data_IF_683247500395
#
_entry.id   IF_683247500395
#
_cell.length_a   1.000
_cell.length_b   1.000
_cell.length_c   1.000
_cell.angle_alpha   90.00
_cell.angle_beta   90.00
_cell.angle_gamma   90.00
#
_symmetry.space_group_name_H-M   'P 1'
#
loop_
_entity.id
_entity.type
_entity.pdbx_description
1 polymer ?
#
# COMPACT_ATOMS: atom_id res chain seq x y z
N UNK A 1 -6.67 63.66 51.95
CA UNK A 1 -6.65 62.38 51.79
C UNK A 1 -7.55 60.82 51.21
N UNK A 2 -8.84 61.47 51.20
CA UNK A 2 -9.52 59.97 51.08
C UNK A 2 -10.05 60.38 49.62
N UNK A 3 -9.99 61.47 49.38
CA UNK A 3 -10.58 61.38 47.96
C UNK A 3 -9.67 61.11 46.96
N UNK A 4 -8.58 61.18 46.97
CA UNK A 4 -7.46 60.67 45.99
C UNK A 4 -6.92 58.81 45.82
N UNK A 5 -7.86 58.54 46.92
CA UNK A 5 -7.79 56.75 47.10
C UNK A 5 -8.94 56.29 46.33
N UNK A 6 -10.28 56.95 46.77
CA UNK A 6 -11.27 56.24 45.62
C UNK A 6 -11.21 56.77 44.28
N UNK A 7 -10.50 57.57 43.89
CA UNK A 7 -10.13 58.01 42.34
C UNK A 7 -9.11 56.77 41.53
N UNK A 8 -8.14 56.64 42.22
CA UNK A 8 -7.09 55.18 42.51
C UNK A 8 -8.04 54.41 42.19
N UNK A 9 -8.61 53.84 43.36
CA UNK A 9 -9.39 52.51 43.07
C UNK A 9 -10.96 52.43 41.86
N UNK A 10 -11.23 53.37 41.29
CA UNK A 10 -12.05 53.75 39.78
C UNK A 10 -10.91 53.71 39.08
N UNK A 11 -9.84 54.31 39.17
CA UNK A 11 -8.97 53.62 38.17
C UNK A 11 -8.64 52.47 37.96
N UNK A 12 -8.32 51.51 38.89
CA UNK A 12 -7.95 50.17 38.99
C UNK A 12 -9.46 49.54 38.53
N UNK A 13 -10.28 49.58 39.02
CA UNK A 13 -11.53 49.28 38.17
C UNK A 13 -11.94 49.56 37.16
N UNK A 14 -11.79 50.80 36.37
CA UNK A 14 -12.22 50.84 34.98
C UNK A 14 -11.31 50.34 34.06
N UNK A 15 -9.96 49.63 34.46
CA UNK A 15 -8.80 49.52 33.78
C UNK A 15 -8.70 47.57 33.83
N UNK A 16 -9.87 47.07 34.54
CA UNK A 16 -9.99 46.05 34.31
C UNK A 16 -10.69 45.61 33.22
N UNK A 17 -10.03 45.42 31.78
CA UNK A 17 -10.31 45.12 30.50
C UNK A 17 -11.24 43.56 31.01
N UNK A 18 -11.92 43.37 30.48
CA UNK A 18 -12.96 41.83 30.88
C UNK A 18 -12.06 41.21 29.18
N UNK A 19 -11.00 40.44 29.88
CA UNK A 19 -10.11 39.28 29.29
C UNK A 19 -11.38 38.28 29.37
N UNK A 20 -12.08 38.46 27.81
CA UNK A 20 -12.99 37.47 27.43
C UNK A 20 -12.36 36.45 26.95
N UNK A 21 -12.74 35.28 27.61
CA UNK A 21 -12.36 33.89 27.90
C UNK A 21 -12.20 33.78 26.11
N UNK A 22 -10.49 33.01 25.69
CA UNK A 22 -10.32 33.10 24.60
C UNK A 22 -11.51 31.85 24.33
N UNK A 23 -11.91 32.71 22.91
CA UNK A 23 -13.06 31.39 22.21
C UNK A 23 -12.35 30.31 22.06
N UNK A 24 -12.86 29.43 22.42
CA UNK A 24 -12.16 28.15 22.79
C UNK A 24 -13.24 27.37 21.00
N UNK A 25 -11.69 27.45 20.20
CA UNK A 25 -12.86 27.40 18.97
C UNK A 25 -13.31 26.03 18.72
N UNK A 26 -14.92 25.57 18.69
CA UNK A 26 -15.10 24.63 18.61
C UNK A 26 -14.25 23.78 17.44
N UNK A 27 -13.63 22.81 17.89
CA UNK A 27 -12.63 21.85 16.92
C UNK A 27 -14.18 21.34 15.66
N UNK A 28 -14.24 21.42 14.24
CA UNK A 28 -15.39 21.13 13.55
C UNK A 28 -15.23 19.90 13.43
N UNK A 29 -16.20 19.27 13.39
CA UNK A 29 -16.16 17.56 13.38
C UNK A 29 -15.31 16.52 12.73
N UNK A 30 -14.92 17.51 10.93
CA UNK A 30 -13.59 16.97 10.50
C UNK A 30 -12.59 16.93 11.02
N UNK A 31 -12.50 18.53 11.38
CA UNK A 31 -10.84 18.12 12.58
C UNK A 31 -10.75 17.21 13.71
N UNK A 32 -11.89 17.29 14.52
CA UNK A 32 -12.37 15.91 15.16
C UNK A 32 -11.69 14.61 14.69
N UNK A 33 -12.26 14.00 13.57
CA UNK A 33 -12.11 12.81 12.80
C UNK A 33 -10.56 12.89 12.56
N UNK A 34 -10.41 13.78 11.86
CA UNK A 34 -8.67 13.81 11.39
C UNK A 34 -8.08 13.48 12.06
N UNK A 35 -8.08 14.37 13.78
CA UNK A 35 -7.15 14.23 14.92
C UNK A 35 -7.78 13.04 15.24
N UNK A 36 -8.16 12.30 15.73
CA UNK A 36 -8.75 11.12 15.97
C UNK A 36 -8.13 9.71 15.36
N UNK A 37 -8.08 9.66 14.07
CA UNK A 37 -7.76 9.05 12.94
C UNK A 37 -6.19 8.81 12.82
N UNK A 38 -5.53 10.08 13.01
CA UNK A 38 -4.24 10.34 12.83
C UNK A 38 -3.45 10.10 14.29
N UNK A 39 -4.05 10.20 15.60
CA UNK A 39 -3.59 9.93 16.31
C UNK A 39 -3.61 8.77 16.77
N UNK A 40 -4.42 7.85 16.32
CA UNK A 40 -5.08 6.32 16.46
C UNK A 40 -4.15 5.30 15.42
N UNK A 41 -4.31 5.79 14.66
CA UNK A 41 -3.37 4.88 13.27
C UNK A 41 -2.49 5.76 12.68
N UNK A 42 -1.70 4.25 11.75
CA UNK A 42 -1.02 4.95 10.37
C UNK A 42 -1.90 4.40 9.80
N UNK A 43 -2.07 5.30 8.15
CA UNK A 43 -2.37 5.01 7.14
C UNK A 43 -1.59 5.12 5.98
N UNK A 44 -1.58 4.16 4.94
CA UNK A 44 -0.61 4.75 3.93
C UNK A 44 -2.01 3.79 2.60
N UNK A 45 -1.72 4.70 1.33
CA UNK A 45 -2.21 4.58 0.01
C UNK A 45 -1.44 3.29 -1.16
N UNK A 46 -2.21 2.52 -0.81
CA UNK A 46 -1.62 1.81 -2.02
C UNK A 46 -1.78 1.72 -3.40
N UNK A 47 -0.89 2.27 -4.48
CA UNK A 47 -0.79 2.64 -5.60
C UNK A 47 -1.10 1.54 -6.80
N UNK A 48 -0.59 0.59 -6.18
CA UNK A 48 -1.22 -0.54 -7.54
C UNK A 48 -2.38 -1.33 -7.57
N UNK A 49 -2.58 -1.22 -5.80
CA UNK A 49 -4.22 -1.74 -5.69
C UNK A 49 -5.50 -0.74 -5.79
N UNK A 50 -5.33 0.85 -5.36
CA UNK A 50 -6.15 1.41 -4.90
C UNK A 50 -6.45 1.14 -3.76
N UNK A 51 -6.20 0.79 -2.46
CA UNK A 51 -6.28 0.29 -1.28
C UNK A 51 -5.73 1.10 -0.53
N UNK A 52 -6.67 1.59 0.42
CA UNK A 52 -6.13 2.24 1.93
C UNK A 52 -5.72 1.23 2.90
N UNK A 53 -4.51 1.47 3.19
CA UNK A 53 -4.17 0.67 4.47
C UNK A 53 -3.98 0.98 5.93
N UNK A 54 -4.20 0.44 6.71
CA UNK A 54 -4.05 0.91 8.07
C UNK A 54 -3.87 0.12 9.01
N UNK A 55 -2.91 0.62 10.29
CA UNK A 55 -2.75 -0.60 11.34
C UNK A 55 -2.61 1.14 12.52
N UNK A 56 -2.91 -0.41 13.66
CA UNK A 56 -3.20 0.98 14.95
C UNK A 56 -1.47 1.37 15.34
N UNK A 57 -1.60 2.86 15.58
CA UNK A 57 -0.48 3.30 15.75
C UNK A 57 0.79 2.48 17.14
N UNK A 58 0.51 2.06 17.99
CA UNK A 58 0.54 1.27 19.09
C UNK A 58 0.87 -0.06 18.85
N UNK A 59 0.45 -0.54 17.79
CA UNK A 59 0.26 -2.13 18.05
C UNK A 59 1.78 -2.35 17.72
N UNK A 60 2.11 -3.74 18.45
CA UNK A 60 3.44 -4.41 18.65
C UNK A 60 3.80 -4.88 16.89
N UNK A 61 2.77 -5.02 16.42
CA UNK A 61 2.80 -6.07 14.94
C UNK A 61 2.69 -4.66 14.26
N UNK A 62 3.43 -4.39 13.45
CA UNK A 62 3.90 -3.25 12.50
C UNK A 62 2.60 -4.11 10.93
N UNK A 63 2.16 -4.98 10.63
CA UNK A 63 1.42 -5.25 9.52
C UNK A 63 0.41 -4.50 9.09
N UNK A 64 0.37 -3.92 8.12
CA UNK A 64 -0.98 -3.30 7.38
C UNK A 64 -2.31 -4.25 6.93
N UNK A 65 -3.07 -3.21 7.22
CA UNK A 65 -4.44 -4.14 6.96
C UNK A 65 -5.28 -3.49 6.05
N UNK A 66 -5.73 -4.07 4.59
CA UNK A 66 -6.84 -3.21 3.80
C UNK A 66 -7.97 -3.10 4.39
N UNK A 67 -8.17 -1.36 4.58
CA UNK A 67 -9.62 -1.38 5.07
C UNK A 67 -10.72 -1.74 3.96
N UNK A 68 -11.92 -2.71 4.50
CA UNK A 68 -12.79 -2.74 3.81
C UNK A 68 -14.30 -2.01 4.86
N UNK A 69 -15.59 -2.97 4.58
CA UNK A 69 -16.65 -2.12 5.22
C UNK A 69 -16.32 -2.36 6.52
N UNK A 70 -15.97 -3.34 7.21
CA UNK A 70 -15.56 -4.14 8.45
C UNK A 70 -15.03 -2.67 9.26
N UNK A 71 -13.59 -3.00 8.56
CA UNK A 71 -12.67 -1.54 9.33
C UNK A 71 -13.12 -0.21 9.41
N UNK A 72 -13.90 -0.14 8.23
CA UNK A 72 -14.62 1.51 8.33
C UNK A 72 -15.45 1.34 9.51
N UNK A 73 -16.29 0.18 9.67
CA UNK A 73 -17.61 0.79 10.52
C UNK A 73 -16.72 0.28 11.96
N UNK A 74 -15.69 -0.34 12.23
CA UNK A 74 -15.08 -0.22 13.05
C UNK A 74 -14.53 1.02 13.84
N UNK A 75 -14.11 1.64 12.61
CA UNK A 75 -13.29 2.96 12.95
C UNK A 75 -14.26 4.23 13.61
N UNK A 76 -15.72 3.93 12.72
CA UNK A 76 -16.85 4.69 13.30
C UNK A 76 -17.15 4.42 14.79
N UNK A 77 -17.21 3.15 15.17
CA UNK A 77 -17.92 2.71 16.15
C UNK A 77 -16.81 3.25 17.51
N UNK A 78 -15.48 3.22 17.09
CA UNK A 78 -14.40 3.84 17.96
C UNK A 78 -14.26 5.40 18.19
N UNK A 79 -14.87 5.98 16.69
CA UNK A 79 -15.17 7.92 17.22
C UNK A 79 -16.32 7.94 18.02
N UNK A 80 -17.28 6.89 18.06
CA UNK A 80 -18.41 7.31 18.94
C UNK A 80 -17.91 7.10 19.86
N UNK A 81 -17.71 5.89 20.07
CA UNK A 81 -16.84 5.85 21.94
C UNK A 81 -15.84 6.90 22.39
N UNK A 82 -15.31 7.76 21.76
CA UNK A 82 -14.77 8.89 21.66
C UNK A 82 -15.72 10.51 21.97
N UNK A 83 -17.26 9.94 21.46
CA UNK A 83 -17.95 11.07 21.48
C UNK A 83 -18.22 11.76 20.13
N UNK A 84 -17.18 11.01 19.11
CA UNK A 84 -17.23 11.81 18.07
C UNK A 84 -18.41 11.43 17.13
N UNK A 85 -19.74 12.27 16.83
CA UNK A 85 -20.66 11.58 16.12
C UNK A 85 -20.47 12.24 14.89
N UNK A 86 -19.82 11.18 13.64
CA UNK A 86 -19.09 11.04 12.85
C UNK A 86 -19.82 9.80 11.74
N UNK A 87 -20.36 10.34 10.63
CA UNK A 87 -20.67 8.98 9.62
C UNK A 87 -19.39 8.39 8.85
N UNK A 88 -19.59 7.19 8.41
CA UNK A 88 -18.92 6.37 7.49
C UNK A 88 -18.03 7.25 6.61
N UNK A 89 -19.18 8.13 6.08
CA UNK A 89 -18.56 8.71 4.78
C UNK A 89 -17.28 10.18 5.63
N UNK A 90 -17.73 10.57 6.53
CA UNK A 90 -16.34 11.65 7.34
C UNK A 90 -14.92 11.07 7.56
N UNK A 91 -15.21 9.80 7.90
CA UNK A 91 -14.26 9.11 7.92
C UNK A 91 -13.52 8.56 6.62
N UNK A 92 -14.51 8.00 5.58
CA UNK A 92 -14.40 7.63 3.78
C UNK A 92 -13.46 9.00 3.35
N UNK A 93 -14.23 10.00 3.73
CA UNK A 93 -13.53 11.51 3.16
C UNK A 93 -11.50 11.41 3.29
N UNK A 94 -11.21 11.55 4.64
CA UNK A 94 -9.98 11.48 4.78
C UNK A 94 -9.24 10.21 4.23
N UNK A 95 -10.04 8.83 4.36
CA UNK A 95 -9.49 7.45 3.65
C UNK A 95 -8.75 7.43 2.83
N UNK A 96 -9.85 8.64 1.46
CA UNK A 96 -9.39 8.32 0.14
C UNK A 96 -9.39 9.67 -0.32
N UNK A 97 -8.52 10.47 0.71
CA UNK A 97 -8.10 11.75 0.59
C UNK A 97 -6.41 11.77 0.52
N UNK A 98 -5.89 12.96 0.17
CA UNK A 98 -4.34 13.09 0.02
C UNK A 98 -4.14 13.32 1.66
N UNK A 99 -4.95 12.99 2.62
CA UNK A 99 -4.10 13.12 3.48
C UNK A 99 -3.33 11.67 4.05
N UNK A 100 -3.42 11.00 3.01
CA UNK A 100 -2.95 9.36 3.81
C UNK A 100 -2.03 9.36 2.75
N UNK A 101 -0.87 9.29 2.93
CA UNK A 101 0.49 9.33 2.32
C UNK A 101 0.08 8.24 1.02
N UNK A 102 0.51 8.51 0.01
CA UNK A 102 1.13 6.88 -1.34
C UNK A 102 1.93 6.40 -0.99
N UNK A 103 2.26 5.49 -1.17
CA UNK A 103 3.16 4.32 -1.53
C UNK A 103 2.85 3.46 -2.77
N UNK A 104 4.13 3.06 -3.50
CA UNK A 104 4.45 1.57 -4.33
C UNK A 104 5.33 0.40 -3.79
N UNK A 105 4.43 -0.61 -3.30
CA UNK A 105 4.89 -1.37 -2.50
C UNK A 105 6.58 -1.76 -3.11
N UNK A 106 6.53 -2.07 -4.38
CA UNK A 106 7.73 -2.68 -5.05
C UNK A 106 8.95 -1.29 -4.55
N UNK A 107 8.81 -0.22 -4.82
CA UNK A 107 9.85 0.69 -4.71
C UNK A 107 10.00 1.17 -3.32
N UNK A 108 8.88 0.78 -2.61
CA UNK A 108 9.38 0.40 -0.88
C UNK A 108 10.49 -0.43 -0.59
N UNK A 109 9.67 -1.78 -1.22
CA UNK A 109 10.78 -2.87 -0.98
C UNK A 109 12.78 -2.75 -1.61
N UNK A 110 12.79 -2.03 -2.26
CA UNK A 110 13.79 -1.55 -3.19
C UNK A 110 14.10 -0.82 -2.67
N UNK A 111 13.75 0.21 -1.95
CA UNK A 111 13.88 1.19 -0.95
C UNK A 111 14.62 0.78 0.56
N UNK A 112 14.75 -0.38 0.89
CA UNK A 112 14.79 -1.38 1.80
C UNK A 112 15.81 -2.30 1.76
N UNK A 113 16.39 -2.69 0.41
CA UNK A 113 17.42 -3.73 0.16
C UNK A 113 18.54 -3.26 0.67
N UNK A 114 19.61 -4.06 1.41
CA UNK A 114 20.75 -3.59 1.19
C UNK A 114 21.63 -3.60 0.58
N UNK A 115 22.64 -2.64 0.59
CA UNK A 115 23.87 -2.58 -0.50
C UNK A 115 24.17 -3.58 -1.30
N UNK A 116 24.19 -3.79 -2.36
CA UNK A 116 24.71 -4.97 -3.13
C UNK A 116 26.04 -5.63 -2.61
N UNK A 117 26.21 -7.30 -2.27
CA UNK A 117 27.37 -7.70 -1.85
C UNK A 117 28.14 -8.02 -3.18
N UNK A 118 28.15 -7.81 -4.70
CA UNK A 118 28.62 -8.31 -5.89
C UNK A 118 28.22 -9.89 -5.99
N UNK A 119 27.02 -10.34 -5.21
CA UNK A 119 27.11 -11.68 -5.86
C UNK A 119 25.98 -12.03 -6.58
N UNK A 120 26.02 -12.95 -7.67
CA UNK A 120 24.86 -12.75 -8.72
C UNK A 120 24.37 -13.89 -8.14
N UNK A 121 23.43 -13.73 -7.77
CA UNK A 121 21.88 -14.31 -7.34
C UNK A 121 21.49 -14.96 -8.12
N UNK A 122 21.24 -14.42 -9.90
CA UNK A 122 19.93 -14.59 -10.59
C UNK A 122 20.95 -15.92 -11.27
N UNK A 123 22.08 -15.83 -11.73
CA UNK A 123 22.79 -16.94 -12.14
C UNK A 123 22.49 -18.24 -11.75
N UNK A 124 23.07 -18.02 -9.90
CA UNK A 124 22.31 -19.16 -9.20
C UNK A 124 21.17 -20.30 -9.41
N UNK A 125 20.13 -18.63 -9.38
CA UNK A 125 18.79 -19.11 -9.74
C UNK A 125 18.70 -19.70 -10.64
N UNK A 126 18.70 -19.17 -12.00
CA UNK A 126 18.65 -19.76 -13.74
C UNK A 126 19.56 -21.76 -13.27
N UNK A 127 20.37 -21.61 -12.96
CA UNK A 127 21.31 -22.38 -13.03
C UNK A 127 20.10 -23.89 -12.07
N UNK A 128 19.43 -23.16 -11.44
CA UNK A 128 18.31 -24.38 -10.71
C UNK A 128 17.67 -25.02 -11.65
N UNK A 129 17.16 -24.13 -12.90
CA UNK A 129 16.64 -25.31 -13.41
C UNK A 129 17.32 -25.86 -14.99
N UNK A 130 17.81 -24.90 -15.21
CA UNK A 130 19.19 -25.21 -16.43
C UNK A 130 20.25 -24.60 -16.68
N UNK A 131 21.33 -25.88 -16.88
CA UNK A 131 22.55 -25.07 -16.92
C UNK A 131 23.29 -24.00 -18.24
N UNK A 132 22.20 -24.32 -19.67
CA UNK A 132 22.43 -23.81 -20.78
C UNK A 132 22.54 -22.45 -20.64
N UNK A 133 23.47 -22.21 -21.27
CA UNK A 133 23.80 -20.45 -21.68
C UNK A 133 22.64 -19.33 -21.98
N UNK A 134 21.90 -19.95 -23.28
CA UNK A 134 20.81 -19.34 -23.67
C UNK A 134 20.01 -19.21 -22.98
N UNK A 135 19.59 -20.20 -21.76
CA UNK A 135 18.71 -20.25 -20.87
C UNK A 135 18.80 -19.35 -19.65
N UNK A 136 20.15 -19.16 -19.25
CA UNK A 136 20.38 -18.10 -18.08
C UNK A 136 20.86 -17.15 -18.42
N UNK A 137 21.29 -16.86 -19.54
CA UNK A 137 21.07 -14.74 -20.52
C UNK A 137 19.92 -14.75 -20.49
N UNK A 138 19.01 -15.53 -21.00
CA UNK A 138 17.55 -14.86 -21.12
C UNK A 138 17.36 -14.87 -19.78
N UNK A 139 16.80 -15.51 -18.61
CA UNK A 139 16.61 -15.35 -17.80
C UNK A 139 16.72 -14.41 -16.89
N UNK A 140 18.35 -14.19 -17.31
CA UNK A 140 18.57 -12.39 -16.78
C UNK A 140 18.18 -11.46 -17.09
N UNK A 141 17.74 -11.72 -18.59
CA UNK A 141 17.32 -10.40 -19.15
C UNK A 141 15.75 -10.04 -18.97
N UNK A 142 15.32 -11.31 -19.03
CA UNK A 142 13.74 -10.99 -18.14
C UNK A 142 14.24 -10.96 -16.90
N UNK A 143 14.58 -11.21 -15.83
CA UNK A 143 14.44 -10.41 -14.43
C UNK A 143 14.78 -9.33 -14.71
N UNK A 144 15.91 -8.95 -15.11
CA UNK A 144 16.01 -7.03 -15.45
C UNK A 144 15.23 -6.37 -15.82
N UNK A 145 13.73 -7.00 -17.04
CA UNK A 145 13.08 -6.41 -17.28
C UNK A 145 11.83 -6.41 -16.67
N UNK A 146 11.33 -7.37 -15.72
CA UNK A 146 10.95 -7.85 -14.60
C UNK A 146 10.96 -6.43 -13.25
N UNK A 147 12.04 -6.60 -13.38
CA UNK A 147 12.78 -5.44 -12.65
C UNK A 147 12.46 -4.06 -12.64
N UNK A 148 12.43 -3.64 -13.99
CA UNK A 148 11.92 -2.72 -14.57
C UNK A 148 10.72 -2.25 -14.78
N UNK A 149 9.27 -3.15 -14.70
CA UNK A 149 8.09 -2.85 -14.95
C UNK A 149 8.13 -2.66 -13.21
N UNK A 150 8.46 -3.26 -12.60
CA UNK A 150 8.12 -3.05 -10.40
C UNK A 150 8.58 -1.95 -10.40
N UNK A 151 9.47 -1.28 -10.67
CA UNK A 151 10.37 0.53 -10.65
C UNK A 151 9.60 1.47 -11.96
N UNK A 152 9.04 0.91 -12.88
CA UNK A 152 8.46 1.61 -13.78
C UNK A 152 8.68 2.31 -14.26
N UNK A 153 10.25 1.80 -14.93
CA UNK A 153 11.29 2.56 -15.51
C UNK A 153 11.57 1.40 -17.13
N UNK A 154 10.41 1.44 -17.81
CA UNK A 154 10.07 0.42 -18.62
C UNK A 154 9.82 1.40 -19.80
N UNK A 155 10.06 2.72 -19.59
CA UNK A 155 10.11 3.27 -20.67
C UNK A 155 8.76 3.14 -21.80
N UNK A 156 9.23 3.18 -23.11
CA UNK A 156 7.99 2.92 -24.44
C UNK A 156 7.33 1.52 -24.52
N UNK A 157 8.24 0.50 -23.44
CA UNK A 157 8.33 -0.68 -23.99
C UNK A 157 8.24 -1.48 -22.93
N UNK A 158 7.09 -2.24 -22.62
CA UNK A 158 6.67 -3.22 -21.76
C UNK A 158 7.42 -4.74 -21.91
N UNK A 159 7.92 -5.10 -20.67
CA UNK A 159 8.69 -7.03 -21.27
C UNK A 159 7.80 -7.83 -21.56
N UNK A 160 8.49 -8.24 -23.15
CA UNK A 160 7.72 -8.54 -23.95
C UNK A 160 7.86 -10.20 -24.18
N UNK A 161 8.73 -10.73 -23.14
CA UNK A 161 9.34 -11.47 -23.00
C UNK A 161 8.31 -12.36 -22.04
N UNK A 162 8.37 -14.02 -21.84
CA UNK A 162 7.95 -14.54 -20.78
C UNK A 162 8.83 -16.30 -20.43
N UNK A 163 9.36 -16.37 -19.71
CA UNK A 163 10.03 -17.73 -19.70
C UNK A 163 8.99 -18.73 -19.94
N UNK A 164 9.48 -19.85 -20.16
CA UNK A 164 8.28 -21.19 -20.37
C UNK A 164 9.25 -22.19 -19.84
N UNK A 165 8.52 -23.03 -18.92
CA UNK A 165 9.27 -23.79 -17.78
C UNK A 165 8.11 -25.36 -18.63
N UNK A 166 9.25 -26.00 -19.19
CA UNK A 166 8.33 -26.95 -19.60
C UNK A 166 9.22 -28.61 -18.85
N UNK A 167 8.33 -29.75 -18.76
CA UNK A 167 8.58 -30.56 -18.26
C UNK A 167 7.89 -32.19 -18.25
N UNK A 168 8.30 -33.07 -18.88
CA UNK A 168 7.50 -34.27 -19.38
C UNK A 168 6.99 -35.22 -17.95
N UNK A 169 7.68 -34.55 -16.79
CA UNK A 169 7.38 -35.20 -15.38
C UNK A 169 6.68 -33.96 -14.99
N UNK A 170 5.20 -34.63 -14.37
CA UNK A 170 4.64 -33.80 -13.16
C UNK A 170 5.24 -33.78 -11.85
N UNK A 171 5.42 -32.84 -11.17
CA UNK A 171 5.70 -32.49 -9.97
C UNK A 171 6.76 -32.28 -9.72
N UNK A 172 7.50 -31.82 -11.09
CA UNK A 172 9.13 -30.81 -11.26
C UNK A 172 9.81 -29.48 -10.52
N UNK A 173 8.37 -29.14 -9.74
CA UNK A 173 8.28 -27.83 -8.54
C UNK A 173 8.83 -26.96 -9.61
N UNK A 174 7.99 -27.06 -11.02
CA UNK A 174 7.65 -25.68 -11.54
C UNK A 174 6.68 -24.23 -11.24
N UNK A 175 5.63 -24.78 -10.45
CA UNK A 175 5.03 -23.32 -9.90
C UNK A 175 5.32 -22.99 -8.40
N UNK A 176 6.16 -23.97 -7.54
CA UNK A 176 6.86 -23.39 -6.31
C UNK A 176 8.53 -22.31 -7.02
N UNK A 177 9.04 -22.95 -7.72
CA UNK A 177 10.06 -22.17 -8.32
C UNK A 177 9.32 -20.67 -8.90
N UNK A 178 8.47 -20.65 -9.73
CA UNK A 178 7.48 -19.42 -10.29
C UNK A 178 7.36 -18.72 -8.74
N UNK A 179 6.64 -19.37 -7.83
CA UNK A 179 6.46 -18.67 -6.46
C UNK A 179 7.47 -17.82 -5.84
N UNK A 180 8.66 -18.80 -5.87
CA UNK A 180 9.77 -18.17 -5.25
C UNK A 180 10.78 -17.30 -5.81
N UNK A 181 10.29 -16.70 -7.07
CA UNK A 181 10.89 -15.22 -7.24
C UNK A 181 10.41 -13.86 -7.00
N UNK A 182 8.92 -14.39 -6.54
CA UNK A 182 8.35 -13.01 -5.82
C UNK A 182 9.08 -12.86 -4.00
N UNK A 183 9.37 -11.91 -3.45
CA UNK A 183 9.64 -11.60 -2.27
C UNK A 183 8.47 -12.34 -1.16
N UNK A 184 8.69 -12.25 -0.26
CA UNK A 184 8.32 -13.19 1.26
C UNK A 184 6.93 -11.78 1.06
N UNK A 185 7.48 -10.76 1.06
CA UNK A 185 7.23 -8.95 1.94
C UNK A 185 5.81 -9.15 0.57
N UNK A 186 6.64 -9.27 -0.49
CA UNK A 186 5.53 -8.83 -2.18
C UNK A 186 4.71 -10.35 -2.36
N UNK A 187 4.43 -11.17 -1.57
CA UNK A 187 3.95 -12.84 -2.16
C UNK A 187 2.20 -12.29 -2.21
N UNK A 188 1.99 -11.11 -1.92
CA UNK A 188 0.45 -10.72 -2.33
C UNK A 188 0.20 -10.16 -3.89
N UNK A 189 0.78 -9.88 -4.21
CA UNK A 189 1.46 -9.62 -5.59
C UNK A 189 1.60 -10.45 -6.46
N UNK A 190 1.85 -12.09 -6.16
CA UNK A 190 1.43 -13.41 -7.25
C UNK A 190 0.74 -13.32 -7.49
N UNK A 191 0.08 -14.38 -8.54
CA UNK A 191 -0.79 -14.82 -8.73
C UNK A 191 -0.63 -16.29 -9.74
N UNK A 192 -1.31 -17.38 -9.48
CA UNK A 192 -1.15 -18.39 -10.22
C UNK A 192 -2.59 -18.64 -10.92
N UNK A 193 -3.82 -17.90 -10.57
CA UNK A 193 -5.35 -17.89 -10.74
C UNK A 193 -5.50 -16.82 -11.38
N UNK A 194 -5.34 -16.76 -13.44
CA UNK A 194 -5.87 -16.25 -14.31
C UNK A 194 -6.96 -16.69 -15.21
N UNK A 195 -7.96 -15.84 -14.76
CA UNK A 195 -9.05 -15.94 -15.82
C UNK A 195 -8.96 -14.88 -16.87
N UNK A 196 -8.58 -15.60 -17.78
CA UNK A 196 -8.25 -14.91 -19.29
C UNK A 196 -9.45 -14.34 -20.06
N UNK A 197 -11.27 -15.20 -19.23
CA UNK A 197 -12.13 -14.93 -20.15
C UNK A 197 -12.59 -14.00 -19.92
N UNK A 198 -12.42 -13.01 -18.83
CA UNK A 198 -12.76 -11.83 -18.74
C UNK A 198 -11.20 -10.71 -18.94
N UNK A 199 -11.55 -9.61 -20.34
CA UNK A 199 -10.80 -9.12 -20.90
C UNK A 199 -10.53 -8.10 -19.42
N UNK A 200 -11.67 -7.37 -18.53
CA UNK A 200 -11.61 -6.61 -17.92
C UNK A 200 -10.99 -6.75 -16.74
N UNK A 201 -11.39 -8.49 -16.03
CA UNK A 201 -10.61 -8.95 -14.95
C UNK A 201 -8.75 -9.33 -15.41
N UNK A 202 -8.81 -9.63 -16.43
CA UNK A 202 -7.61 -9.85 -16.47
C UNK A 202 -6.48 -8.87 -17.03
N UNK A 203 -7.21 -7.32 -17.43
CA UNK A 203 -6.58 -6.14 -17.56
C UNK A 203 -5.93 -5.58 -15.61
N UNK A 204 -7.00 -5.99 -15.07
CA UNK A 204 -6.95 -5.48 -13.85
C UNK A 204 -5.93 -6.39 -12.65
N UNK A 205 -5.94 -7.71 -13.14
CA UNK A 205 -4.92 -8.40 -12.21
C UNK A 205 -3.41 -8.22 -12.88
N UNK A 206 -3.36 -7.82 -14.08
CA UNK A 206 -2.01 -7.22 -14.61
C UNK A 206 -1.13 -6.18 -14.24
N UNK A 207 -2.59 -5.13 -13.93
CA UNK A 207 -2.07 -3.87 -13.20
C UNK A 207 -2.04 -3.93 -11.97
N UNK A 208 -2.40 -5.02 -10.89
CA UNK A 208 -2.17 -5.17 -9.61
C UNK A 208 -1.14 -6.26 -8.95
N UNK A 209 -0.81 -6.97 -10.00
CA UNK A 209 0.45 -8.07 -9.67
C UNK A 209 1.44 -7.69 -10.35
N UNK A 210 2.16 -8.43 -9.34
CA UNK A 210 4.03 -7.98 -9.80
C UNK A 210 4.80 -8.82 -10.60
N UNK A 211 3.70 -10.34 -10.29
CA UNK A 211 3.93 -11.46 -11.35
C UNK A 211 3.23 -12.76 -11.67
N UNK A 212 2.34 -13.02 -12.68
CA UNK A 212 1.74 -13.80 -13.23
C UNK A 212 2.26 -15.14 -13.62
N UNK A 213 1.98 -16.00 -12.84
CA UNK A 213 2.15 -17.73 -13.44
C UNK A 213 0.83 -17.79 -14.20
N UNK A 214 1.04 -18.67 -15.63
CA UNK A 214 -0.07 -19.33 -16.43
C UNK A 214 0.17 -20.51 -16.15
N UNK A 215 -0.27 -21.57 -15.53
CA UNK A 215 -0.17 -22.90 -14.82
C UNK A 215 -0.97 -23.57 -16.00
N UNK A 216 -0.43 -24.50 -16.31
CA UNK A 216 -1.16 -25.44 -17.40
C UNK A 216 -1.67 -24.28 -18.75
N UNK A 217 -0.73 -23.88 -18.91
CA UNK A 217 -0.97 -22.76 -20.38
C UNK A 217 -1.85 -23.95 -21.77
N UNK A 218 -1.84 -25.35 -21.96
CA UNK A 218 -2.63 -26.31 -22.73
C UNK A 218 -3.75 -25.97 -22.07
N UNK A 219 -4.44 -25.52 -21.28
CA UNK A 219 -6.17 -25.39 -21.07
C UNK A 219 -6.36 -23.92 -21.37
N UNK A 220 -5.35 -23.00 -22.07
CA UNK A 220 -6.21 -21.71 -22.82
C UNK A 220 -6.28 -21.79 -23.90
N UNK A 221 -7.28 -22.37 -24.59
CA UNK A 221 -7.78 -22.48 -26.04
C UNK A 221 -7.26 -21.40 -27.18
N UNK A 222 -6.80 -20.95 -27.77
CA UNK A 222 -6.76 -20.09 -29.09
C UNK A 222 -8.52 -19.17 -29.35
N UNK A 223 -9.34 -19.68 -29.07
CA UNK A 223 -10.45 -18.93 -28.81
C UNK A 223 -11.11 -18.44 -27.61
N UNK A 224 -10.29 -19.21 -26.40
CA UNK A 224 -10.25 -17.86 -25.20
C UNK A 224 -9.71 -17.06 -24.54
N UNK A 225 -8.77 -17.01 -25.69
CA UNK A 225 -7.61 -15.46 -25.32
C UNK A 225 -8.16 -13.91 -25.82
N UNK A 226 -8.41 -13.51 -25.02
CA UNK A 226 -9.35 -12.37 -25.86
C UNK A 226 -8.68 -11.08 -26.61
#
# INVERSE_FOLDING_TARGET
MKKSIMKFILFLLRNRKHDKPARVQKCNLTEQVNRFLQDSYLFRYNLLTDETEYRPANAADKTFVTIGKRELNTLCLEAHARGILCWDKDISRFLFSKHVPEYHPFLLYFEQLPVWDGIDRITRLAQRISSESYWINGFHTWMLGLTAQWTGQTGKHANSVAPLLVSIRQGCLKSTFCKSLMPDSLSRYYSDEVELTSRSNATRKMSEMGLLNLDEFDKYSPGKIP
#
